data_IF_112376393079
#
_entry.id   IF_112376393079
#
_cell.length_a   1.000
_cell.length_b   1.000
_cell.length_c   1.000
_cell.angle_alpha   90.00
_cell.angle_beta   90.00
_cell.angle_gamma   90.00
#
_symmetry.space_group_name_H-M   'P 1'
#
loop_
_entity.id
_entity.type
_entity.pdbx_description
1 polymer ?
#
# COMPACT_ATOMS: atom_id res chain seq x y z
N UNK A 1 38.29 -2.45 -8.05
CA UNK A 1 36.94 -1.47 -7.01
C UNK A 1 35.89 -2.08 -6.61
N UNK A 2 35.41 -2.69 -5.82
CA UNK A 2 34.35 -3.30 -5.53
C UNK A 2 32.63 -3.16 -5.87
N UNK A 3 32.26 -3.83 -6.68
CA UNK A 3 31.15 -3.80 -7.52
C UNK A 3 29.90 -3.11 -6.65
N UNK A 4 29.94 -3.83 -5.25
CA UNK A 4 29.41 -4.23 -4.27
C UNK A 4 29.95 -3.46 -3.07
N UNK A 5 30.84 -2.21 -2.98
CA UNK A 5 30.61 -2.07 -1.47
C UNK A 5 29.28 -1.83 -0.99
N UNK A 6 29.42 -3.25 -0.34
CA UNK A 6 27.66 -2.81 0.42
C UNK A 6 27.89 -1.95 1.72
N UNK A 7 27.60 -0.85 1.59
CA UNK A 7 27.27 -0.57 2.86
C UNK A 7 26.71 -0.59 3.73
N UNK A 8 27.23 -0.67 5.15
CA UNK A 8 26.80 -1.59 6.27
C UNK A 8 25.42 -0.96 6.83
N UNK A 9 24.92 0.26 6.09
CA UNK A 9 23.42 0.54 6.83
C UNK A 9 22.31 0.02 5.77
N UNK A 10 22.73 -0.81 4.66
CA UNK A 10 21.58 -0.81 3.54
C UNK A 10 21.23 -2.29 3.83
N UNK A 11 21.90 -3.11 4.48
CA UNK A 11 21.47 -4.90 5.30
C UNK A 11 20.35 -4.18 6.44
N UNK A 12 20.56 -3.01 7.01
CA UNK A 12 19.66 -3.07 8.43
C UNK A 12 18.06 -2.45 7.96
N UNK A 13 17.90 -2.32 6.34
CA UNK A 13 16.57 -2.38 5.82
C UNK A 13 16.38 -3.52 5.77
N UNK A 14 17.44 -4.25 4.59
CA UNK A 14 16.89 -5.72 3.65
C UNK A 14 16.50 -6.92 5.11
N UNK A 15 17.19 -6.40 5.91
CA UNK A 15 17.19 -7.71 6.94
C UNK A 15 15.70 -7.85 7.52
N UNK A 16 15.63 -6.99 8.34
CA UNK A 16 13.74 -6.76 8.97
C UNK A 16 12.75 -6.90 7.78
N UNK A 17 12.89 -6.43 6.56
CA UNK A 17 11.82 -7.33 5.44
C UNK A 17 11.72 -8.39 5.32
N UNK A 18 13.31 -9.18 5.49
CA UNK A 18 13.72 -10.59 5.24
C UNK A 18 12.80 -11.34 6.44
N UNK A 19 13.17 -10.70 7.50
CA UNK A 19 12.92 -10.97 8.81
C UNK A 19 11.13 -11.37 8.94
N UNK A 20 10.42 -10.00 8.50
CA UNK A 20 8.94 -10.21 8.36
C UNK A 20 8.02 -11.16 7.07
N UNK A 21 9.04 -11.21 5.67
CA UNK A 21 8.80 -12.09 4.91
C UNK A 21 8.99 -13.63 5.88
N UNK A 22 9.81 -13.97 6.25
CA UNK A 22 9.79 -15.52 6.98
C UNK A 22 8.59 -15.66 8.11
N UNK A 23 8.70 -14.61 8.89
CA UNK A 23 7.64 -14.84 10.18
C UNK A 23 6.57 -14.88 9.32
N UNK A 24 6.00 -14.24 8.38
CA UNK A 24 4.57 -14.40 7.43
C UNK A 24 4.66 -15.32 7.07
N UNK A 25 4.99 -16.26 6.37
CA UNK A 25 5.20 -17.44 5.62
C UNK A 25 5.40 -18.66 6.65
N UNK A 26 5.72 -18.44 7.71
CA UNK A 26 5.76 -19.48 8.89
C UNK A 26 4.35 -19.66 9.33
N UNK A 27 3.95 -18.05 9.72
CA UNK A 27 2.68 -18.40 10.44
C UNK A 27 1.29 -18.71 9.47
N UNK A 28 1.84 -18.03 8.05
CA UNK A 28 0.88 -18.16 7.15
C UNK A 28 0.99 -19.97 6.46
N UNK A 29 1.91 -20.84 6.95
CA UNK A 29 2.15 -22.26 6.89
C UNK A 29 1.09 -22.58 8.13
N UNK A 30 1.65 -22.69 9.43
CA UNK A 30 0.57 -22.81 10.43
C UNK A 30 -0.64 -22.89 10.71
N UNK A 31 -1.27 -21.52 9.87
CA UNK A 31 -2.50 -20.65 9.91
C UNK A 31 -3.03 -21.23 8.82
N UNK A 32 -2.25 -21.79 7.91
CA UNK A 32 -3.32 -22.57 7.24
C UNK A 32 -4.23 -24.10 7.63
N UNK A 33 -3.87 -24.40 8.57
CA UNK A 33 -4.46 -25.75 9.31
C UNK A 33 -4.59 -25.12 10.54
N UNK A 34 -5.00 -23.92 11.16
CA UNK A 34 -4.91 -23.77 12.48
C UNK A 34 -5.92 -21.89 12.66
N UNK A 35 -6.38 -21.55 11.55
CA UNK A 35 -6.48 -20.68 11.14
C UNK A 35 -8.02 -20.11 11.91
N UNK A 36 -9.05 -21.13 12.70
CA UNK A 36 -10.23 -20.81 13.04
C UNK A 36 -10.17 -21.14 14.51
N UNK A 37 -8.90 -22.04 15.04
CA UNK A 37 -8.59 -22.37 16.50
C UNK A 37 -8.12 -20.72 16.88
N UNK A 38 -6.99 -20.28 16.28
CA UNK A 38 -6.23 -19.10 16.27
C UNK A 38 -7.18 -17.86 16.30
N UNK A 39 -8.33 -17.47 15.69
CA UNK A 39 -9.21 -16.54 15.67
C UNK A 39 -9.80 -16.60 17.07
N UNK A 40 -10.24 -18.09 17.16
CA UNK A 40 -11.48 -18.21 18.31
C UNK A 40 -10.72 -17.93 19.88
N UNK A 41 -9.46 -18.32 20.05
CA UNK A 41 -8.20 -17.73 20.99
C UNK A 41 -8.50 -16.20 20.99
N UNK A 42 -8.05 -15.46 19.94
CA UNK A 42 -7.54 -13.91 20.10
C UNK A 42 -8.50 -13.46 20.17
N UNK A 43 -10.30 -13.82 19.62
CA UNK A 43 -10.99 -13.31 19.55
C UNK A 43 -11.34 -12.49 21.60
N UNK A 44 -11.08 -13.43 22.01
CA UNK A 44 -11.29 -13.50 23.32
C UNK A 44 -10.57 -12.41 23.93
N UNK A 45 -9.43 -11.87 23.34
CA UNK A 45 -8.69 -10.97 23.81
C UNK A 45 -9.61 -9.55 23.26
N UNK A 46 -10.54 -9.47 22.45
CA UNK A 46 -10.62 -7.93 21.98
C UNK A 46 -11.83 -7.30 23.36
N UNK A 47 -12.01 -8.42 23.83
CA UNK A 47 -12.68 -7.84 25.25
C UNK A 47 -12.27 -6.89 26.30
N UNK A 48 -11.04 -6.66 26.24
CA UNK A 48 -10.18 -5.45 27.04
C UNK A 48 -10.55 -3.78 26.48
N UNK A 49 -10.62 -3.12 26.83
CA UNK A 49 -11.12 -1.95 26.86
C UNK A 49 -9.93 -1.08 25.91
N UNK A 50 -8.50 -1.19 26.49
CA UNK A 50 -7.68 -0.25 25.08
C UNK A 50 -7.39 -0.92 24.34
N UNK A 51 -7.23 -2.56 24.44
CA UNK A 51 -7.16 -3.23 22.58
C UNK A 51 -8.66 -2.45 22.08
N UNK A 52 -9.44 -3.02 22.40
CA UNK A 52 -10.63 -2.49 21.66
C UNK A 52 -10.42 -1.03 20.66
N UNK A 53 -10.04 0.10 21.67
CA UNK A 53 -9.52 0.94 21.43
C UNK A 53 -8.85 1.24 20.17
N UNK A 54 -7.28 0.91 20.24
CA UNK A 54 -6.53 0.46 19.64
C UNK A 54 -7.18 -0.06 18.39
N UNK A 55 -7.51 -1.45 18.08
CA UNK A 55 -7.82 -2.03 17.19
C UNK A 55 -9.36 -0.94 16.35
N UNK A 56 -9.83 -0.36 16.92
CA UNK A 56 -11.07 0.79 16.32
C UNK A 56 -9.88 1.79 15.79
N UNK A 57 -9.09 2.30 16.31
CA UNK A 57 -7.87 3.26 15.63
C UNK A 57 -7.46 2.66 14.32
N UNK A 58 -6.96 1.52 14.45
CA UNK A 58 -6.23 0.58 13.69
C UNK A 58 -7.03 0.69 12.53
N UNK A 59 -8.14 -0.03 12.58
CA UNK A 59 -9.09 -0.20 11.53
C UNK A 59 -9.23 1.12 10.49
N UNK A 60 -9.99 2.63 11.70
CA UNK A 60 -9.87 3.92 10.92
C UNK A 60 -8.47 4.54 10.05
N UNK A 61 -7.65 3.82 10.57
CA UNK A 61 -6.06 4.50 10.14
C UNK A 61 -5.95 3.36 8.82
N UNK A 62 -5.86 2.38 9.01
CA UNK A 62 -5.45 1.34 7.54
C UNK A 62 -6.75 1.76 6.83
N UNK A 63 -7.68 2.17 6.80
CA UNK A 63 -8.35 2.74 5.64
C UNK A 63 -8.20 3.78 5.15
N UNK A 64 -7.48 4.56 5.46
CA UNK A 64 -7.39 6.35 5.35
C UNK A 64 -5.63 6.25 5.05
N UNK A 65 -4.85 5.96 5.78
CA UNK A 65 -3.40 5.96 5.77
C UNK A 65 -2.87 6.34 4.34
N UNK A 66 -3.77 5.97 2.99
CA UNK A 66 -2.86 5.89 1.69
C UNK A 66 -2.72 6.99 0.81
N UNK A 67 -4.08 7.46 1.43
CA UNK A 67 -4.69 9.32 1.06
C UNK A 67 -3.69 10.58 0.78
N UNK A 68 -3.43 10.14 1.85
CA UNK A 68 -1.75 11.40 2.28
C UNK A 68 -0.13 10.74 1.74
N UNK A 69 -0.34 9.60 0.97
CA UNK A 69 0.71 8.81 0.67
C UNK A 69 0.50 8.97 -0.67
N UNK A 70 -0.40 8.69 -1.54
CA UNK A 70 -0.62 9.60 -2.68
C UNK A 70 -0.35 10.57 -3.06
N UNK A 71 -0.75 11.33 -2.55
CA UNK A 71 -0.78 13.14 -2.39
C UNK A 71 1.10 13.39 -2.40
N UNK A 72 1.67 12.78 -1.39
CA UNK A 72 3.02 13.12 -1.64
C UNK A 72 3.62 12.66 -2.37
N UNK A 73 3.16 11.44 -3.04
CA UNK A 73 4.25 10.57 -4.05
C UNK A 73 3.61 11.57 -5.54
N UNK A 74 2.40 11.92 -5.82
CA UNK A 74 1.93 12.89 -7.37
C UNK A 74 2.63 14.35 -7.00
N UNK A 75 3.00 15.11 -5.72
CA UNK A 75 3.59 16.01 -5.36
C UNK A 75 5.03 16.09 -5.85
N UNK A 76 5.75 14.68 -5.49
CA UNK A 76 7.59 14.64 -5.68
C UNK A 76 7.26 14.78 -7.08
N UNK A 77 6.60 14.01 -8.48
CA UNK A 77 6.45 13.64 -9.16
C UNK A 77 6.02 15.87 -10.58
N UNK A 78 4.95 16.15 -10.03
CA UNK A 78 4.78 17.24 -9.84
C UNK A 78 6.17 18.13 -9.88
N UNK A 79 6.54 18.41 -8.57
CA UNK A 79 7.91 19.15 -8.31
C UNK A 79 9.24 18.73 -9.35
N UNK A 80 9.12 17.56 -9.34
CA UNK A 80 10.44 17.03 -10.42
C UNK A 80 9.95 17.58 -12.07
N UNK A 81 8.39 17.22 -12.16
CA UNK A 81 7.78 18.06 -13.52
C UNK A 81 8.41 19.69 -14.00
N UNK A 82 7.82 20.05 -12.56
CA UNK A 82 8.34 21.72 -13.02
C UNK A 82 9.63 22.04 -12.85
N UNK A 83 10.71 21.30 -12.55
CA UNK A 83 12.13 21.25 -12.04
C UNK A 83 12.54 21.35 -13.45
N UNK A 84 12.15 20.00 -14.36
CA UNK A 84 12.40 19.65 -15.38
C UNK A 84 12.32 20.51 -16.09
N UNK A 85 10.55 21.17 -16.40
CA UNK A 85 10.42 22.64 -17.32
C UNK A 85 10.95 24.01 -17.31
N UNK A 86 11.36 24.32 -16.10
CA UNK A 86 12.33 25.41 -15.62
C UNK A 86 13.91 25.54 -16.09
N UNK A 87 14.39 24.43 -16.10
CA UNK A 87 15.16 24.13 -16.23
C UNK A 87 16.23 23.32 -17.54
N UNK A 88 15.03 22.70 -18.37
CA UNK A 88 15.72 22.22 -19.37
C UNK A 88 14.81 22.26 -21.12
N UNK A 89 13.45 22.82 -20.47
CA UNK A 89 12.39 23.13 -21.14
C UNK A 89 12.32 24.31 -22.40
N UNK A 90 12.50 24.22 -24.02
CA UNK A 90 12.52 25.25 -24.65
C UNK A 90 11.53 26.20 -24.55
N UNK A 91 10.19 25.50 -24.15
CA UNK A 91 8.88 26.72 -24.27
C UNK A 91 9.43 27.08 -22.09
N UNK A 92 9.11 28.65 -22.62
CA UNK A 92 9.23 29.03 -21.67
C UNK A 92 7.61 29.37 -20.30
N UNK A 93 6.77 28.92 -21.19
CA UNK A 93 5.36 29.15 -20.45
C UNK A 93 5.22 28.84 -18.82
N UNK A 94 5.86 27.63 -18.55
CA UNK A 94 5.56 27.05 -17.16
C UNK A 94 6.67 28.08 -16.87
N UNK A 95 7.87 28.60 -16.91
CA UNK A 95 8.80 29.75 -16.29
C UNK A 95 8.04 31.19 -16.11
N UNK A 96 7.29 31.33 -16.49
CA UNK A 96 6.53 32.40 -17.31
C UNK A 96 5.23 32.54 -16.46
N UNK A 97 4.72 31.69 -16.33
CA UNK A 97 3.43 31.05 -15.44
C UNK A 97 3.57 30.64 -14.21
N UNK A 98 4.04 31.45 -13.23
CA UNK A 98 4.11 30.94 -11.74
C UNK A 98 3.03 30.18 -10.94
N UNK A 99 1.59 30.76 -11.59
CA UNK A 99 0.65 29.83 -11.44
C UNK A 99 0.74 28.28 -11.30
N UNK A 100 0.53 27.93 -12.38
CA UNK A 100 1.20 26.35 -12.67
C UNK A 100 2.09 25.69 -11.28
N UNK A 101 3.31 26.47 -10.79
CA UNK A 101 3.88 25.84 -9.61
C UNK A 101 2.38 25.93 -8.53
N UNK A 102 2.02 26.14 -8.64
CA UNK A 102 0.81 26.01 -7.10
C UNK A 102 -0.45 25.19 -7.67
N UNK A 103 -0.72 25.09 -9.15
CA UNK A 103 -2.02 24.41 -9.18
C UNK A 103 -2.36 23.11 -9.03
N UNK A 104 -1.25 22.36 -8.63
CA UNK A 104 -1.54 21.13 -7.96
C UNK A 104 -1.61 21.15 -6.75
N UNK A 105 -0.68 21.89 -6.12
CA UNK A 105 -1.75 21.84 -4.73
C UNK A 105 -3.08 22.43 -4.59
N UNK A 106 -3.16 23.69 -5.15
CA UNK A 106 -4.46 24.22 -5.24
C UNK A 106 -5.55 22.73 -5.11
N UNK A 107 -5.39 22.29 -6.15
CA UNK A 107 -6.60 21.08 -6.96
C UNK A 107 -6.50 19.99 -6.12
N UNK A 108 -5.31 19.66 -5.75
CA UNK A 108 -5.17 18.51 -4.76
C UNK A 108 -6.00 18.84 -3.62
N UNK A 109 -5.44 20.13 -2.79
CA UNK A 109 -5.88 20.32 -1.36
C UNK A 109 -7.68 20.23 -1.63
N UNK A 110 -8.08 20.98 -2.63
CA UNK A 110 -9.36 21.00 -2.93
C UNK A 110 -9.77 19.95 -2.70
N UNK A 111 -9.49 18.85 -3.79
CA UNK A 111 -10.08 17.07 -3.90
C UNK A 111 -9.97 16.48 -2.70
N UNK A 112 -8.59 16.84 -1.55
CA UNK A 112 -8.61 16.26 -0.53
C UNK A 112 -9.65 17.04 0.29
N UNK A 113 -9.94 17.94 0.56
CA UNK A 113 -11.05 18.73 1.34
C UNK A 113 -12.36 17.74 0.63
N UNK A 114 -12.42 17.83 -0.46
CA UNK A 114 -13.78 17.22 -0.96
C UNK A 114 -14.07 15.82 -0.48
N UNK A 115 -13.09 15.00 -0.74
CA UNK A 115 -12.80 13.21 -0.34
C UNK A 115 -13.16 13.62 1.24
N UNK A 116 -12.67 14.33 1.80
CA UNK A 116 -12.56 14.63 3.49
C UNK A 116 -14.14 14.58 4.17
N UNK A 117 -14.65 15.63 3.51
CA UNK A 117 -15.94 15.99 3.66
C UNK A 117 -17.54 15.15 3.26
N UNK A 118 -16.94 14.51 1.67
CA UNK A 118 -17.66 13.30 1.76
C UNK A 118 -17.57 12.00 2.40
N UNK A 119 -16.31 11.70 3.12
CA UNK A 119 -15.95 10.74 3.43
C UNK A 119 -16.59 10.79 5.43
N UNK A 120 -16.49 11.85 5.23
CA UNK A 120 -17.32 12.37 6.86
C UNK A 120 -18.72 12.18 7.24
N UNK A 121 -19.89 12.48 5.80
CA UNK A 121 -20.78 12.63 5.40
C UNK A 121 -21.37 10.52 5.59
N UNK A 122 -20.59 10.50 4.65
CA UNK A 122 -21.16 9.42 4.46
C UNK A 122 -20.62 7.93 5.15
N UNK A 123 -19.91 8.20 5.92
CA UNK A 123 -19.75 7.54 7.31
C UNK A 123 -20.05 7.66 8.91
N UNK A 124 -20.88 8.82 8.54
CA UNK A 124 -21.48 9.06 10.00
C UNK A 124 -23.15 9.44 9.66
N UNK A 125 -23.36 10.02 8.81
CA UNK A 125 -24.93 10.63 8.13
C UNK A 125 -25.57 9.06 8.02
N UNK A 126 -26.56 8.89 8.72
CA UNK A 126 -27.73 7.51 9.77
C UNK A 126 -26.66 6.56 9.61
N UNK A 127 -25.85 6.18 10.01
CA UNK A 127 -24.94 5.09 10.89
C UNK A 127 -25.61 4.71 11.31
N UNK A 128 -26.25 2.91 10.85
CA UNK A 128 -26.65 2.72 11.36
C UNK A 128 -26.31 0.84 10.58
N UNK A 129 -25.79 -0.02 11.37
CA UNK A 129 -25.15 -1.17 11.37
C UNK A 129 -26.20 -2.31 12.00
N UNK A 130 -27.75 -1.77 11.78
CA UNK A 130 -28.65 -3.43 12.56
C UNK A 130 -28.53 -2.88 13.81
N UNK A 131 -27.80 -1.75 14.41
CA UNK A 131 -28.56 -2.19 15.69
C UNK A 131 -28.52 -0.52 16.62
N UNK A 132 -28.78 0.28 15.70
CA UNK A 132 -29.09 1.61 16.22
C UNK A 132 -27.70 2.25 16.35
N UNK A 133 -27.88 4.00 16.11
CA UNK A 133 -27.40 4.93 15.82
C UNK A 133 -25.86 5.01 16.71
N UNK A 134 -26.23 4.90 17.42
CA UNK A 134 -25.05 5.05 18.93
C UNK A 134 -24.20 3.13 19.25
N UNK A 135 -24.32 2.38 18.27
CA UNK A 135 -23.61 1.01 18.38
C UNK A 135 -22.73 0.96 17.31
N UNK A 136 -21.58 -0.14 17.28
CA UNK A 136 -21.05 -0.34 16.24
C UNK A 136 -21.07 -1.92 16.21
N UNK A 137 -21.54 -2.79 15.62
CA UNK A 137 -21.61 -4.36 15.77
C UNK A 137 -20.41 -4.46 15.05
N UNK A 138 -19.23 -3.95 14.75
CA UNK A 138 -17.90 -4.18 14.45
C UNK A 138 -17.14 -4.78 16.01
N UNK A 139 -17.60 -3.64 16.89
CA UNK A 139 -17.01 -3.69 18.07
C UNK A 139 -17.81 -4.05 19.27
N UNK A 140 -19.18 -4.46 18.92
CA UNK A 140 -20.10 -4.98 19.80
C UNK A 140 -19.93 -3.51 21.18
N UNK A 141 -19.83 -2.30 20.67
CA UNK A 141 -20.16 -1.49 21.82
C UNK A 141 -20.33 -0.23 21.19
N UNK A 142 -20.23 1.12 21.93
CA UNK A 142 -20.74 1.89 21.46
C UNK A 142 -20.05 2.94 20.18
N UNK A 143 -20.36 3.22 19.46
CA UNK A 143 -20.05 4.03 17.82
C UNK A 143 -19.23 5.05 18.62
N UNK A 144 -19.04 6.04 19.80
CA UNK A 144 -17.78 6.67 20.33
C UNK A 144 -16.26 6.34 19.69
N UNK A 145 -16.06 5.35 20.31
CA UNK A 145 -14.84 4.56 19.73
C UNK A 145 -14.03 5.07 18.62
N UNK A 146 -15.61 4.69 17.45
CA UNK A 146 -15.11 5.24 15.94
C UNK A 146 -14.86 6.20 15.71
N UNK A 147 -15.96 7.04 16.22
CA UNK A 147 -15.58 8.90 15.95
C UNK A 147 -14.21 9.31 16.69
N UNK A 148 -13.87 9.20 17.75
CA UNK A 148 -12.98 9.53 18.36
C UNK A 148 -11.64 8.96 17.53
N UNK A 149 -11.42 7.42 16.82
CA UNK A 149 -10.39 6.90 16.30
C UNK A 149 -10.31 8.12 15.02
N UNK A 150 -11.63 8.01 14.32
CA UNK A 150 -11.69 8.89 12.85
C UNK A 150 -11.32 10.40 13.05
N UNK A 151 -12.05 10.85 14.41
CA UNK A 151 -11.19 12.25 14.22
C UNK A 151 -9.81 12.99 14.49
N UNK A 152 -9.15 11.72 15.07
CA UNK A 152 -7.64 11.71 15.63
C UNK A 152 -7.21 11.12 14.43
N UNK A 153 -7.49 10.49 13.53
CA UNK A 153 -6.54 9.92 11.73
C UNK A 153 -7.07 10.77 11.02
N UNK A 154 -7.98 11.52 11.12
CA UNK A 154 -8.00 12.70 9.89
C UNK A 154 -7.26 14.12 10.57
N UNK A 155 -6.83 13.76 12.12
CA UNK A 155 -6.39 15.08 12.40
C UNK A 155 -4.67 14.72 11.82
N UNK A 156 -4.43 13.62 12.14
CA UNK A 156 -2.92 13.04 11.56
C UNK A 156 -2.70 13.12 10.12
N UNK A 157 -3.73 12.50 9.24
CA UNK A 157 -3.57 12.65 7.75
C UNK A 157 -3.56 14.31 7.26
N UNK A 158 -4.36 14.85 8.20
CA UNK A 158 -4.76 16.25 7.32
C UNK A 158 -3.12 17.19 8.01
N UNK A 159 -2.64 16.69 9.19
CA UNK A 159 -1.64 17.33 9.87
C UNK A 159 0.17 16.77 8.55
N UNK A 160 -0.15 15.58 8.57
CA UNK A 160 0.85 14.88 7.08
C UNK A 160 0.48 15.73 5.62
N UNK A 161 -1.01 15.97 5.27
CA UNK A 161 -1.08 16.34 3.91
C UNK A 161 -0.29 18.27 4.28
N UNK A 162 -0.71 18.92 4.92
CA UNK A 162 -0.07 20.00 5.28
C UNK A 162 1.64 20.18 5.67
N UNK A 163 2.14 19.57 6.14
CA UNK A 163 3.21 19.48 6.38
C UNK A 163 4.46 19.32 5.20
N UNK A 164 3.52 18.24 4.39
CA UNK A 164 4.51 17.70 3.22
C UNK A 164 4.32 18.72 2.48
N UNK A 165 2.70 19.64 1.85
CA UNK A 165 2.55 20.74 1.42
C UNK A 165 4.10 21.41 1.29
N UNK A 166 3.94 22.14 2.35
CA UNK A 166 4.90 23.33 2.97
C UNK A 166 6.28 22.63 2.16
N UNK A 167 6.23 21.26 2.87
CA UNK A 167 8.15 20.90 2.97
C UNK A 167 8.11 20.56 1.52
N UNK A 168 7.11 19.97 0.39
CA UNK A 168 7.47 19.66 -1.14
C UNK A 168 7.62 20.73 -2.02
N UNK A 169 6.47 21.83 -1.61
CA UNK A 169 6.36 23.44 -2.40
C UNK A 169 7.86 24.41 -1.94
N UNK A 170 8.12 24.28 -0.79
CA UNK A 170 8.98 25.20 -0.39
C UNK A 170 10.21 24.62 -0.33
N UNK A 171 10.97 23.86 0.65
CA UNK A 171 11.99 22.91 0.62
C UNK A 171 12.39 22.03 -0.34
N UNK A 172 11.72 20.62 -0.95
CA UNK A 172 11.62 19.97 -1.81
C UNK A 172 12.03 20.78 -3.27
N UNK A 173 11.02 21.75 -3.48
CA UNK A 173 11.54 22.10 -4.81
C UNK A 173 12.16 23.29 -5.48
N UNK A 174 13.45 23.61 -4.01
CA UNK A 174 14.52 24.54 -4.49
C UNK A 174 16.14 23.35 -4.49
N UNK A 175 15.76 22.24 -4.14
CA UNK A 175 16.99 21.18 -4.36
C UNK A 175 17.18 20.83 -5.98
N UNK A 176 18.55 21.24 -6.34
CA UNK A 176 19.29 21.01 -7.40
C UNK A 176 19.46 19.25 -7.61
N UNK A 177 19.03 18.29 -6.90
CA UNK A 177 19.39 16.90 -6.87
C UNK A 177 18.36 15.80 -7.08
N UNK A 178 16.93 16.85 -7.35
CA UNK A 178 15.35 16.30 -7.67
C UNK A 178 15.70 15.74 -8.68
N UNK A 179 16.23 15.86 -9.68
CA UNK A 179 16.12 14.74 -11.10
C UNK A 179 17.53 13.91 -11.36
N UNK A 180 18.69 13.96 -10.45
CA UNK A 180 19.81 13.47 -10.29
C UNK A 180 19.88 12.27 -9.79
N UNK A 181 19.23 12.79 -8.56
CA UNK A 181 18.76 11.29 -7.76
C UNK A 181 17.69 10.61 -8.52
N UNK A 182 16.99 11.32 -8.89
CA UNK A 182 15.49 10.27 -9.76
C UNK A 182 14.61 10.00 -8.81
N UNK A 183 13.86 11.08 -7.80
CA UNK A 183 12.96 11.55 -6.66
C UNK A 183 11.32 10.75 -7.70
N UNK A 184 11.36 11.08 -8.82
CA UNK A 184 10.39 10.82 -9.62
C UNK A 184 10.13 9.67 -10.24
N UNK A 185 11.16 8.99 -10.48
CA UNK A 185 11.59 7.39 -10.96
C UNK A 185 10.56 6.66 -9.45
N UNK A 186 11.00 6.49 -8.39
CA UNK A 186 11.18 6.46 -7.56
C UNK A 186 9.38 6.37 -6.77
N UNK A 187 9.06 7.81 -6.83
CA UNK A 187 7.55 7.89 -6.88
C UNK A 187 6.49 7.11 -7.80
N UNK A 188 7.00 7.02 -9.09
CA UNK A 188 6.44 6.34 -9.87
C UNK A 188 6.56 4.75 -9.77
N UNK A 189 7.69 4.65 -9.09
CA UNK A 189 7.72 3.04 -8.48
C UNK A 189 6.54 3.05 -7.50
N UNK A 190 6.35 3.56 -6.49
CA UNK A 190 5.78 3.77 -5.21
C UNK A 190 4.27 3.65 -5.85
N UNK A 191 3.72 3.98 -6.73
CA UNK A 191 2.27 4.64 -7.41
C UNK A 191 2.05 3.05 -7.90
N UNK A 192 3.07 2.39 -8.81
CA UNK A 192 2.76 1.42 -9.34
C UNK A 192 2.65 0.12 -8.55
N UNK A 193 3.31 0.17 -7.02
CA UNK A 193 3.16 -0.27 -6.34
C UNK A 193 1.78 -0.70 -5.52
N UNK A 194 1.15 0.88 -5.15
CA UNK A 194 -0.21 1.21 -4.60
C UNK A 194 -1.37 0.56 -5.70
N UNK A 195 -1.14 0.69 -7.13
CA UNK A 195 -1.85 0.26 -8.07
C UNK A 195 -1.38 -1.37 -8.01
N UNK A 196 -0.89 -1.94 -8.04
CA UNK A 196 -0.89 -3.34 -7.86
C UNK A 196 -1.50 -4.12 -6.95
N UNK A 197 -0.67 -3.74 -5.79
CA UNK A 197 -1.80 -4.21 -4.06
C UNK A 197 -3.42 -3.92 -4.37
N UNK A 198 -3.66 -2.87 -5.04
CA UNK A 198 -5.16 -2.36 -5.30
C UNK A 198 -5.87 -3.51 -5.80
N UNK A 199 -5.20 -3.73 -7.21
CA UNK A 199 -5.25 -4.96 -8.25
C UNK A 199 -6.41 -5.98 -7.97
N UNK A 200 -4.79 -6.61 -6.72
CA UNK A 200 -5.13 -7.79 -6.43
C UNK A 200 -6.14 -7.82 -5.14
N UNK A 201 -5.83 -6.90 -4.46
CA UNK A 201 -7.20 -7.28 -3.45
C UNK A 201 -8.63 -6.96 -4.26
N UNK A 202 -8.63 -5.76 -5.55
CA UNK A 202 -10.07 -6.32 -6.23
C UNK A 202 -10.35 -7.46 -7.29
N UNK A 203 -8.66 -8.24 -7.73
CA UNK A 203 -9.74 -9.61 -8.35
C UNK A 203 -9.60 -10.89 -7.21
N UNK A 204 -8.81 -10.31 -5.75
CA UNK A 204 -9.12 -12.02 -5.06
C UNK A 204 -9.78 -11.57 -4.12
N UNK A 205 -10.64 -10.65 -3.84
CA UNK A 205 -11.62 -10.52 -2.97
C UNK A 205 -12.75 -11.00 -3.12
N UNK A 206 -13.20 -10.47 -4.59
CA UNK A 206 -14.42 -10.66 -5.65
C UNK A 206 -14.33 -12.32 -6.36
N UNK A 207 -12.87 -12.68 -6.36
CA UNK A 207 -12.55 -14.77 -6.63
C UNK A 207 -13.15 -15.47 -5.43
N UNK A 208 -12.70 -15.13 -4.21
CA UNK A 208 -12.73 -15.82 -3.25
C UNK A 208 -13.68 -15.49 -2.06
N UNK A 209 -14.58 -14.81 -2.01
CA UNK A 209 -15.57 -14.53 -1.41
C UNK A 209 -15.78 -14.84 0.46
N UNK A 210 -14.73 -15.04 0.81
CA UNK A 210 -14.36 -15.61 2.16
C UNK A 210 -15.20 -14.85 3.13
N UNK A 211 -16.08 -15.45 4.21
CA UNK A 211 -16.63 -14.35 4.98
C UNK A 211 -15.67 -13.84 5.89
N UNK A 212 -15.55 -12.95 6.78
CA UNK A 212 -15.10 -12.54 8.18
C UNK A 212 -15.24 -13.70 9.25
N UNK A 213 -14.18 -13.99 9.94
CA UNK A 213 -14.43 -14.96 11.69
C UNK A 213 -16.06 -14.53 12.00
N UNK A 214 -16.18 -12.40 12.25
CA UNK A 214 -17.35 -12.30 12.93
C UNK A 214 -18.71 -12.86 12.64
N UNK A 215 -18.56 -12.99 11.16
CA UNK A 215 -19.55 -13.24 10.25
C UNK A 215 -20.15 -14.98 10.85
N UNK A 216 -19.00 -16.20 10.79
CA UNK A 216 -19.12 -17.29 10.94
C UNK A 216 -20.03 -17.67 12.18
N UNK A 217 -19.29 -16.61 12.96
CA UNK A 217 -20.05 -16.46 14.49
C UNK A 217 -21.16 -15.56 15.19
N UNK A 218 -21.95 -14.91 14.40
CA UNK A 218 -22.59 -13.90 14.73
C UNK A 218 -23.80 -14.44 15.34
N UNK A 219 -24.56 -15.35 14.83
CA UNK A 219 -25.41 -15.84 16.47
C UNK A 219 -24.97 -15.87 17.35
N UNK A 220 -23.66 -16.43 17.93
CA UNK A 220 -23.35 -16.66 19.23
C UNK A 220 -22.68 -15.65 19.44
N UNK A 221 -22.21 -14.46 19.21
CA UNK A 221 -22.21 -13.42 19.61
C UNK A 221 -23.20 -12.49 19.71
N UNK A 222 -24.12 -12.60 18.92
CA UNK A 222 -25.70 -12.06 19.15
C UNK A 222 -26.18 -12.31 20.66
N UNK A 223 -26.33 -13.80 20.32
CA UNK A 223 -26.90 -14.20 21.56
C UNK A 223 -26.06 -14.04 23.43
N UNK A 224 -24.51 -13.99 22.98
CA UNK A 224 -23.82 -13.65 24.45
C UNK A 224 -24.36 -11.63 25.05
N UNK A 225 -24.38 -10.80 24.02
CA UNK A 225 -24.79 -10.11 23.85
C UNK A 225 -25.82 -9.28 24.24
N UNK A 226 -26.74 -9.93 23.88
CA UNK A 226 -28.64 -10.24 24.40
C UNK A 226 -28.28 -9.93 25.91
N UNK A 227 -27.54 -11.21 25.97
CA UNK A 227 -27.60 -11.89 27.62
C UNK A 227 -26.77 -10.86 28.28
N UNK A 228 -25.79 -9.97 27.88
CA UNK A 228 -25.18 -8.89 28.60
C UNK A 228 -26.20 -7.72 28.56
N UNK A 229 -26.35 -7.72 27.75
CA UNK A 229 -27.30 -6.07 27.52
C UNK A 229 -28.55 -6.40 26.94
N UNK A 230 -29.88 -6.71 27.46
CA UNK A 230 -30.81 -7.06 26.68
C UNK A 230 -31.15 -5.75 25.63
N UNK A 231 -31.03 -4.50 25.58
CA UNK A 231 -31.10 -3.73 24.70
C UNK A 231 -30.39 -3.34 23.50
N UNK A 232 -29.60 -4.86 22.91
CA UNK A 232 -28.85 -4.73 21.96
C UNK A 232 -29.77 -5.84 20.89
N UNK A 233 -30.84 -5.13 20.27
CA UNK A 233 -31.81 -5.73 19.16
C UNK A 233 -31.26 -5.39 17.87
N UNK A 234 -31.01 -6.57 17.36
CA UNK A 234 -30.94 -6.28 16.22
C UNK A 234 -31.51 -6.26 14.85
N UNK A 235 -30.99 -5.62 13.67
CA UNK A 235 -32.64 -5.02 12.77
C UNK A 235 -31.95 -5.70 10.77
N UNK A 236 -32.15 -6.42 10.78
CA UNK A 236 -31.34 -6.99 9.71
C UNK A 236 -32.17 -6.73 8.77
N UNK A 237 -32.86 -5.06 8.43
CA UNK A 237 -33.32 -4.18 7.34
C UNK A 237 -32.15 -3.35 6.45
N UNK A 238 -31.15 -3.05 7.74
CA UNK A 238 -30.14 -2.19 7.37
C UNK A 238 -28.92 -3.13 6.86
N UNK A 239 -28.41 -4.13 7.30
CA UNK A 239 -28.01 -4.60 7.19
C UNK A 239 -27.23 -6.53 7.83
N UNK A 240 -27.17 -7.35 6.99
CA UNK A 240 -27.01 -8.58 7.15
C UNK A 240 -25.82 -9.17 7.57
N UNK A 241 -25.40 -9.39 8.98
CA UNK A 241 -24.67 -9.85 9.60
C UNK A 241 -24.01 -11.78 9.31
N UNK A 242 -25.35 -12.19 9.48
CA UNK A 242 -25.39 -13.82 9.19
C UNK A 242 -26.09 -14.23 7.83
N UNK A 243 -26.17 -15.33 7.75
CA UNK A 243 -27.42 -15.97 6.76
C UNK A 243 -28.61 -16.01 6.37
N UNK A 244 -29.31 -15.99 6.06
CA UNK A 244 -30.87 -16.84 6.13
C UNK A 244 -31.96 -15.17 5.91
N UNK A 245 -33.14 -15.40 6.24
CA UNK A 245 -33.83 -14.04 6.11
C UNK A 245 -34.63 -13.37 7.24
N UNK A 246 -33.80 -13.87 8.15
CA UNK A 246 -33.35 -12.94 10.16
C UNK A 246 -31.74 -12.34 9.56
N UNK A 247 -31.13 -12.97 8.94
CA UNK A 247 -29.70 -12.48 9.07
C UNK A 247 -28.88 -12.60 10.04
N UNK A 248 -29.59 -13.66 10.36
CA UNK A 248 -28.65 -13.64 11.91
C UNK A 248 -28.19 -15.52 11.54
N UNK A 249 -28.34 -16.41 10.83
CA UNK A 249 -27.73 -17.94 10.60
C UNK A 249 -26.41 -17.61 10.25
N UNK A 250 -25.99 -18.79 10.86
CA UNK A 250 -24.42 -19.06 10.67
C UNK A 250 -23.93 -18.79 9.02
N UNK A 251 -23.04 -18.74 8.98
CA UNK A 251 -22.04 -18.45 7.68
C UNK A 251 -20.95 -19.68 7.83
N UNK A 252 -20.86 -19.93 6.39
CA UNK A 252 -20.14 -21.32 6.43
C UNK A 252 -18.56 -21.07 6.60
N UNK A 253 -17.65 -21.12 6.88
CA UNK A 253 -16.13 -21.22 7.02
C UNK A 253 -15.64 -21.32 5.80
N UNK A 254 -14.58 -20.61 4.83
CA UNK A 254 -14.11 -21.10 3.62
C UNK A 254 -12.59 -21.22 4.02
N UNK A 255 -11.24 -22.31 3.71
CA UNK A 255 -10.53 -21.72 3.90
C UNK A 255 -10.00 -21.14 3.02
N UNK A 256 -8.48 -19.98 2.95
CA UNK A 256 -8.13 -19.66 2.01
C UNK A 256 -7.98 -20.06 0.72
N UNK A 257 -7.42 -20.68 0.26
CA UNK A 257 -7.26 -22.04 -0.92
C UNK A 257 -8.61 -22.01 -1.70
N UNK A 258 -10.03 -22.28 -1.40
CA UNK A 258 -11.24 -22.14 -1.55
C UNK A 258 -11.70 -21.37 -2.32
N UNK A 259 -11.43 -20.96 -3.83
CA UNK A 259 -12.73 -19.85 -4.09
C UNK A 259 -13.58 -20.53 -3.90
N UNK A 260 -14.44 -18.71 -4.01
CA UNK A 260 -16.13 -19.21 -3.64
C UNK A 260 -16.63 -18.28 -4.24
N UNK A 261 -17.90 -18.57 -5.17
CA UNK A 261 -18.78 -18.13 -5.82
C UNK A 261 -18.48 -17.03 -6.91
N UNK A 262 -17.23 -17.26 -7.56
CA UNK A 262 -16.99 -16.46 -8.17
C UNK A 262 -17.47 -15.76 -9.76
N UNK A 263 -18.35 -16.94 -9.97
CA UNK A 263 -19.15 -16.40 -11.06
C UNK A 263 -20.84 -15.85 -10.94
N UNK A 264 -21.39 -16.19 -9.95
CA UNK A 264 -22.44 -16.05 -8.87
C UNK A 264 -22.25 -14.64 -8.91
N UNK A 265 -20.86 -14.17 -8.39
CA UNK A 265 -20.58 -12.69 -8.00
C UNK A 265 -21.09 -11.38 -8.80
N UNK A 266 -20.55 -12.34 -10.06
CA UNK A 266 -20.64 -10.91 -11.14
C UNK A 266 -21.72 -10.30 -11.23
N UNK A 267 -22.43 -10.30 -10.55
CA UNK A 267 -23.99 -10.23 -10.69
C UNK A 267 -23.79 -8.59 -9.93
N UNK A 268 -23.45 -8.86 -8.60
CA UNK A 268 -22.77 -7.85 -7.51
C UNK A 268 -21.66 -6.90 -7.48
N UNK A 269 -21.02 -7.04 -8.84
CA UNK A 269 -19.82 -6.14 -8.56
C UNK A 269 -19.95 -4.71 -8.55
N UNK A 270 -21.21 -4.46 -9.43
CA UNK A 270 -21.54 -2.93 -9.78
C UNK A 270 -22.41 -2.70 -8.74
N UNK A 271 -23.34 -3.45 -7.86
CA UNK A 271 -24.35 -3.18 -7.29
C UNK A 271 -23.54 -1.82 -6.31
N UNK A 272 -24.35 -0.80 -5.99
CA UNK A 272 -24.05 0.34 -4.21
C UNK A 272 -23.94 -1.00 -3.61
N UNK A 273 -23.14 -0.37 -2.29
CA UNK A 273 -22.72 -1.09 -1.37
C UNK A 273 -23.85 -1.21 -0.10
N UNK A 274 -24.95 -0.17 -0.19
CA UNK A 274 -26.20 -0.33 0.14
C UNK A 274 -26.93 -1.73 -0.35
N UNK A 275 -27.45 -1.99 -1.11
CA UNK A 275 -27.90 -3.26 -1.94
C UNK A 275 -27.10 -4.18 -1.60
N UNK A 276 -25.97 -4.37 -1.55
CA UNK A 276 -24.78 -5.24 -1.06
C UNK A 276 -25.20 -6.55 0.48
N UNK A 277 -25.28 -5.13 1.08
CA UNK A 277 -26.03 -5.33 2.34
C UNK A 277 -26.73 -6.43 2.78
N UNK A 278 -27.95 -6.07 2.19
CA UNK A 278 -29.08 -6.72 2.35
C UNK A 278 -29.11 -8.01 1.61
N UNK A 279 -28.01 -8.56 0.77
CA UNK A 279 -28.33 -10.14 0.15
C UNK A 279 -28.11 -10.97 1.73
N UNK A 280 -28.88 -11.93 1.48
CA UNK A 280 -28.88 -12.97 2.68
C UNK A 280 -28.30 -14.13 2.61
N UNK A 281 -27.14 -14.10 1.80
CA UNK A 281 -25.71 -15.11 1.56
C UNK A 281 -24.04 -14.32 2.25
N UNK A 282 -24.91 -13.04 2.71
CA UNK A 282 -23.38 -12.14 3.20
C UNK A 282 -22.01 -12.28 2.44
N UNK A 283 -22.28 -12.46 1.16
CA UNK A 283 -21.73 -12.59 0.05
C UNK A 283 -21.00 -11.11 0.24
N UNK A 284 -21.80 -10.01 0.42
CA UNK A 284 -20.59 -8.67 0.60
C UNK A 284 -19.07 -9.31 1.74
N UNK A 285 -19.19 -10.30 2.87
CA UNK A 285 -18.57 -10.52 3.60
C UNK A 285 -17.29 -10.93 2.47
N UNK A 286 -15.94 -10.23 2.01
CA UNK A 286 -15.12 -10.34 1.28
C UNK A 286 -13.43 -10.08 2.49
N UNK A 287 -13.19 -10.96 3.21
CA UNK A 287 -12.16 -11.34 4.27
C UNK A 287 -11.10 -11.41 3.50
N UNK A 288 -10.69 -12.07 2.56
CA UNK A 288 -9.75 -12.53 1.80
C UNK A 288 -9.85 -11.54 0.46
N UNK A 289 -8.47 -11.31 0.04
CA UNK A 289 -7.50 -10.22 1.25
C UNK A 289 -7.14 -9.28 1.61
N UNK A 290 -6.74 -9.08 2.80
CA UNK A 290 -6.41 -7.84 3.38
C UNK A 290 -6.43 -6.75 2.87
N UNK A 291 -7.55 -5.88 3.04
CA UNK A 291 -7.46 -4.50 2.17
C UNK A 291 -6.36 -3.56 3.20
N UNK A 292 -7.15 -3.40 4.47
CA UNK A 292 -6.67 -2.75 5.29
C UNK A 292 -4.69 -3.03 5.34
N UNK A 293 -4.55 -3.73 5.45
CA UNK A 293 -2.85 -5.10 5.29
C UNK A 293 -2.19 -4.03 3.98
N UNK A 294 -3.01 -4.28 2.78
CA UNK A 294 -2.31 -3.94 1.86
C UNK A 294 -2.00 -2.23 1.42
N UNK A 295 -3.46 -1.95 2.22
CA UNK A 295 -3.28 -0.43 2.43
C UNK A 295 -2.38 0.47 2.81
N UNK A 296 -2.02 -0.39 4.48
CA UNK A 296 -0.63 0.51 5.29
C UNK A 296 0.59 -0.02 4.03
N UNK A 297 0.59 -1.34 3.73
CA UNK A 297 2.04 -1.18 2.42
C UNK A 297 2.04 -0.36 1.28
N UNK A 298 0.64 -0.26 1.33
CA UNK A 298 0.80 0.95 -0.12
C UNK A 298 1.04 2.14 0.34
N UNK A 299 0.89 2.62 1.61
CA UNK A 299 1.49 3.87 2.44
C UNK A 299 2.52 3.70 2.23
N UNK A 300 3.35 2.86 2.93
CA UNK A 300 4.91 2.49 2.63
C UNK A 300 6.07 2.85 1.60
N UNK A 301 5.11 2.75 0.27
CA UNK A 301 5.28 3.15 -1.23
C UNK A 301 6.98 3.96 -0.55
N UNK A 302 6.62 5.05 -0.16
CA UNK A 302 7.10 5.74 0.14
C UNK A 302 8.34 5.77 0.19
N UNK A 303 8.93 4.44 0.84
CA UNK A 303 10.40 3.54 1.06
C UNK A 303 11.42 3.72 -0.34
N UNK A 304 10.46 3.55 -1.15
CA UNK A 304 10.87 3.91 -2.45
C UNK A 304 11.50 4.85 -2.98
N UNK A 305 11.31 6.30 -2.24
CA UNK A 305 11.73 7.64 -2.63
C UNK A 305 12.97 7.56 -1.22
N UNK A 306 12.73 7.24 -0.21
CA UNK A 306 14.27 7.01 0.61
C UNK A 306 14.86 6.59 0.68
N UNK A 307 15.59 5.18 -0.29
CA UNK A 307 16.46 4.09 -0.53
C UNK A 307 16.91 4.19 -1.74
N UNK A 308 18.51 4.17 -1.69
CA UNK A 308 18.64 4.27 -3.10
C UNK A 308 19.98 4.82 -2.88
N UNK A 309 21.07 4.43 -2.08
CA UNK A 309 22.71 4.48 -2.08
C UNK A 309 23.38 4.82 -3.71
N UNK A 310 22.85 3.82 -4.73
CA UNK A 310 23.34 4.13 -5.99
C UNK A 310 22.74 5.75 -6.69
N UNK A 311 21.71 6.29 -5.96
CA UNK A 311 21.43 7.55 -6.38
C UNK A 311 21.92 8.72 -5.65
N UNK A 312 22.62 8.56 -4.43
CA UNK A 312 23.66 9.33 -3.58
C UNK A 312 22.52 9.44 -2.83
N UNK A 313 21.94 8.73 -2.39
CA UNK A 313 21.05 9.04 -0.88
C UNK A 313 21.57 7.93 0.31
N UNK A 314 22.17 9.21 1.18
CA UNK A 314 22.43 8.35 2.38
C UNK A 314 21.54 7.49 3.36
N UNK A 315 21.56 6.54 3.85
CA UNK A 315 20.58 5.91 5.16
C UNK A 315 21.09 6.68 6.54
N UNK A 316 20.34 7.35 6.99
CA UNK A 316 20.40 8.50 8.12
C UNK A 316 19.71 7.36 9.38
N UNK A 317 19.99 7.74 10.53
CA UNK A 317 19.86 6.73 11.85
C UNK A 317 17.80 7.06 11.48
N UNK A 318 17.67 9.02 11.05
CA UNK A 318 16.32 9.26 11.18
C UNK A 318 15.57 8.36 10.35
N UNK A 319 15.88 7.67 9.25
CA UNK A 319 15.26 7.27 8.05
C UNK A 319 15.18 5.66 8.57
N UNK A 320 16.24 5.50 9.11
CA UNK A 320 15.62 4.12 10.09
C UNK A 320 14.74 3.88 11.18
N UNK A 321 14.67 5.49 12.24
CA UNK A 321 13.75 4.69 13.25
C UNK A 321 12.18 5.18 12.44
N UNK A 322 12.46 6.28 11.34
CA UNK A 322 10.75 6.08 10.55
C UNK A 322 10.43 4.86 10.21
N UNK A 323 11.19 4.06 9.17
CA UNK A 323 10.69 2.67 8.68
C UNK A 323 10.80 1.79 10.21
N UNK A 324 11.55 1.64 11.20
CA UNK A 324 11.28 0.65 12.01
C UNK A 324 9.84 1.53 12.72
N UNK A 325 9.15 2.48 12.79
CA UNK A 325 8.40 2.80 13.01
C UNK A 325 6.75 2.46 12.58
N UNK A 326 7.41 2.47 11.00
CA UNK A 326 6.27 2.27 10.07
C UNK A 326 5.93 0.58 9.88
N UNK A 327 7.24 0.01 10.59
CA UNK A 327 6.87 -1.91 10.67
C UNK A 327 6.43 -1.99 11.65
N UNK A 328 6.38 -1.39 13.17
CA UNK A 328 5.28 -1.37 14.03
C UNK A 328 3.86 -1.05 13.79
N UNK A 329 3.59 -0.12 13.10
CA UNK A 329 2.50 0.55 12.63
C UNK A 329 1.58 -1.04 11.64
N UNK A 330 2.81 -1.28 11.19
CA UNK A 330 2.34 -2.37 9.68
C UNK A 330 1.98 -3.29 10.85
N UNK A 331 2.58 -4.14 11.38
CA UNK A 331 2.07 -4.91 12.83
C UNK A 331 0.86 -5.05 13.24
N UNK A 332 0.87 -3.64 14.22
CA UNK A 332 -0.02 -3.58 15.41
C UNK A 332 -1.86 -3.01 14.37
N UNK A 333 -1.43 -2.89 12.88
CA UNK A 333 -2.68 -2.84 12.31
C UNK A 333 -3.27 -4.16 11.94
N UNK A 334 -2.39 -4.98 11.60
CA UNK A 334 -2.47 -6.63 11.03
C UNK A 334 -3.32 -7.16 12.24
N UNK A 335 -2.25 -7.32 13.40
CA UNK A 335 -3.12 -7.76 14.79
C UNK A 335 -4.20 -7.48 15.15
N UNK A 336 -4.51 -6.00 15.14
CA UNK A 336 -5.77 -5.19 15.67
C UNK A 336 -7.01 -6.05 14.60
N UNK A 337 -6.70 -6.21 13.20
CA UNK A 337 -7.82 -6.60 12.44
C UNK A 337 -8.04 -8.19 13.24
N UNK A 338 -6.99 -9.15 13.39
CA UNK A 338 -7.34 -10.25 13.79
C UNK A 338 -8.15 -10.27 14.75
N UNK A 339 -7.63 -9.70 15.99
CA UNK A 339 -8.44 -9.30 17.55
C UNK A 339 -9.56 -9.00 16.73
N UNK A 340 -9.90 -8.28 16.19
CA UNK A 340 -11.09 -7.66 15.76
C UNK A 340 -12.18 -8.86 15.77
N UNK A 341 -11.85 -10.05 14.87
CA UNK A 341 -12.36 -10.83 13.99
C UNK A 341 -12.38 -10.38 12.53
N UNK A 342 -12.36 -9.48 12.43
CA UNK A 342 -12.09 -8.77 10.85
C UNK A 342 -11.25 -9.58 9.82
N UNK A 343 -10.68 -10.28 9.83
CA UNK A 343 -9.91 -11.05 9.18
C UNK A 343 -8.95 -12.45 10.12
N UNK A 344 -9.33 -13.15 8.76
CA UNK A 344 -8.47 -14.43 9.37
C UNK A 344 -6.97 -14.17 9.36
N UNK A 345 -5.84 -14.37 9.86
CA UNK A 345 -4.51 -14.62 9.62
C UNK A 345 -3.98 -14.77 8.73
N UNK A 346 -4.39 -15.87 7.72
CA UNK A 346 -3.98 -16.34 6.73
C UNK A 346 -4.53 -15.18 5.34
N UNK A 347 -5.50 -14.49 5.66
CA UNK A 347 -5.67 -13.10 4.44
C UNK A 347 -4.41 -11.78 5.14
N UNK A 348 -4.59 -11.76 6.26
CA UNK A 348 -3.67 -11.24 6.62
C UNK A 348 -1.41 -11.31 5.86
N UNK A 349 -1.40 -12.12 6.41
CA UNK A 349 -0.30 -12.87 6.11
C UNK A 349 0.03 -12.89 4.59
N UNK A 350 -0.61 -13.99 3.57
CA UNK A 350 -0.60 -13.72 1.87
C UNK A 350 -0.47 -12.46 1.76
N UNK A 351 -1.56 -11.19 2.52
CA UNK A 351 -1.55 -9.83 2.00
C UNK A 351 0.11 -9.05 2.23
N UNK A 352 0.84 -9.66 3.43
CA UNK A 352 2.22 -8.91 3.69
C UNK A 352 2.81 -9.96 2.41
N UNK A 353 3.10 -10.96 2.58
CA UNK A 353 3.87 -11.61 1.48
C UNK A 353 3.72 -11.40 0.29
N UNK A 354 2.59 -11.71 -0.65
CA UNK A 354 2.72 -10.63 -1.59
C UNK A 354 2.85 -9.75 -2.08
N UNK A 355 2.79 -8.51 -1.04
CA UNK A 355 3.07 -6.80 -0.90
C UNK A 355 4.98 -6.76 -0.69
N UNK A 356 5.29 -7.90 -0.04
CA UNK A 356 6.99 -7.66 0.05
C UNK A 356 7.60 -8.11 -1.15
N UNK A 357 6.98 -9.76 -1.70
CA UNK A 357 7.67 -9.79 -3.22
C UNK A 357 7.31 -9.28 -4.02
N UNK A 358 6.32 -8.01 -3.93
CA UNK A 358 5.77 -6.82 -5.35
C UNK A 358 6.91 -5.83 -4.94
N UNK A 359 7.80 -5.40 -3.66
CA UNK A 359 9.20 -4.63 -3.54
C UNK A 359 10.09 -5.24 -5.10
N UNK A 360 10.65 -6.22 -4.70
CA UNK A 360 11.89 -6.48 -5.65
C UNK A 360 11.45 -6.65 -7.60
N UNK A 361 10.09 -7.33 -7.93
CA UNK A 361 9.87 -6.95 -8.97
C UNK A 361 9.18 -6.13 -9.71
N UNK A 362 8.70 -5.03 -8.67
CA UNK A 362 8.89 -3.76 -9.11
C UNK A 362 9.78 -2.60 -9.42
N UNK A 363 10.64 -2.83 -8.56
CA UNK A 363 12.04 -2.04 -8.83
C UNK A 363 12.65 -2.67 -10.07
N UNK A 364 12.52 -4.06 -10.09
CA UNK A 364 13.30 -4.60 -11.39
C UNK A 364 12.59 -4.29 -12.73
N UNK A 365 10.84 -4.26 -12.74
CA UNK A 365 10.47 -4.06 -13.91
C UNK A 365 10.66 -2.70 -14.24
N UNK A 366 10.37 -1.23 -12.97
CA UNK A 366 10.56 -0.11 -13.12
C UNK A 366 11.85 0.61 -13.81
N UNK A 367 12.98 -0.02 -12.96
CA UNK A 367 14.20 0.13 -13.47
C UNK A 367 14.79 -0.21 -14.40
N UNK A 368 14.81 -1.23 -14.79
CA UNK A 368 14.66 -1.94 -16.58
C UNK A 368 14.34 -1.02 -17.54
N UNK A 369 12.92 -0.52 -17.64
CA UNK A 369 12.28 -0.07 -18.61
C UNK A 369 12.72 1.90 -18.43
N UNK A 370 12.67 2.18 -17.56
CA UNK A 370 12.59 3.58 -17.21
C UNK A 370 14.06 3.72 -17.20
N UNK A 371 15.31 2.92 -16.85
CA UNK A 371 16.68 3.48 -17.53
C UNK A 371 16.79 3.45 -18.50
N UNK A 372 16.09 2.14 -19.84
CA UNK A 372 16.20 2.36 -21.26
C UNK A 372 15.42 3.77 -21.84
N UNK A 373 14.31 3.84 -21.31
CA UNK A 373 13.78 5.54 -21.94
C UNK A 373 14.67 6.99 -21.28
N UNK A 374 15.45 6.79 -20.06
CA UNK A 374 16.02 7.82 -19.57
C UNK A 374 17.15 7.66 -20.44
N UNK A 375 17.53 6.89 -20.59
CA UNK A 375 19.09 6.92 -21.47
C UNK A 375 18.47 7.10 -22.80
N UNK A 376 17.72 7.23 -23.55
CA UNK A 376 16.84 7.03 -25.01
C UNK A 376 16.98 8.58 -25.21
N UNK A 377 16.05 9.10 -23.78
CA UNK A 377 15.71 10.54 -23.80
C UNK A 377 17.17 11.32 -23.56
N UNK A 378 18.17 11.49 -22.96
CA UNK A 378 19.37 11.79 -22.60
C UNK A 378 20.27 12.03 -24.02
N UNK A 379 20.03 10.41 -24.61
CA UNK A 379 20.62 10.43 -26.19
C UNK A 379 20.19 11.51 -27.41
N UNK A 380 18.78 11.22 -27.19
CA UNK A 380 18.76 11.59 -28.32
C UNK A 380 18.10 12.87 -28.65
N UNK A 381 17.44 13.27 -27.40
CA UNK A 381 17.19 14.49 -26.71
C UNK A 381 17.61 15.68 -26.32
N UNK A 382 18.49 15.30 -25.46
CA UNK A 382 19.57 16.31 -24.94
C UNK A 382 20.97 16.54 -25.65
N UNK A 383 21.10 15.17 -26.31
CA UNK A 383 22.29 15.10 -26.88
C UNK A 383 23.72 14.65 -25.99
N UNK A 384 23.32 14.06 -25.21
CA UNK A 384 24.55 13.94 -24.09
C UNK A 384 25.00 12.44 -24.55
N UNK A 385 26.27 12.32 -24.35
CA UNK A 385 26.78 10.86 -24.78
C UNK A 385 27.12 10.38 -23.40
N UNK A 386 26.43 8.73 -23.39
CA UNK A 386 26.39 8.09 -21.86
C UNK A 386 27.51 7.39 -22.45
N UNK A 387 28.66 6.81 -21.53
CA UNK A 387 29.44 5.93 -21.85
C UNK A 387 29.28 4.76 -20.57
N UNK A 388 29.15 3.27 -21.89
CA UNK A 388 29.09 2.45 -21.00
C UNK A 388 30.00 1.50 -20.67
N UNK A 389 29.46 0.84 -19.10
CA UNK A 389 30.80 0.81 -18.54
C UNK A 389 30.58 -1.31 -18.49
N UNK A 390 31.07 -1.66 -18.96
CA UNK A 390 30.66 -3.39 -19.09
C UNK A 390 31.48 -4.24 -17.79
N UNK A 391 30.89 -4.85 -16.77
CA UNK A 391 31.48 -5.48 -15.86
C UNK A 391 31.42 -6.64 -15.79
N UNK A 392 32.40 -8.07 -15.85
CA UNK A 392 32.50 -9.30 -16.53
C UNK A 392 32.21 -10.05 -15.07
N UNK A 393 31.56 -11.29 -15.18
CA UNK A 393 30.86 -12.47 -13.88
C UNK A 393 31.68 -13.79 -14.88
N UNK A 394 31.85 -14.59 -13.97
CA UNK A 394 32.01 -15.93 -14.47
C UNK A 394 30.47 -16.22 -15.34
N UNK A 395 29.62 -15.90 -15.62
CA UNK A 395 28.53 -16.19 -15.97
C UNK A 395 27.66 -15.53 -17.23
N UNK A 396 28.40 -14.59 -17.26
CA UNK A 396 27.58 -12.85 -18.33
C UNK A 396 28.09 -11.72 -17.64
N UNK A 397 28.00 -10.70 -17.96
CA UNK A 397 28.41 -9.45 -17.66
C UNK A 397 26.94 -8.28 -17.55
N UNK A 398 27.62 -7.70 -16.52
CA UNK A 398 26.54 -6.09 -16.39
C UNK A 398 26.88 -5.40 -17.60
N UNK A 399 26.02 -4.54 -18.27
CA UNK A 399 26.03 -3.15 -18.49
C UNK A 399 25.47 -2.35 -17.70
N UNK A 400 26.95 -1.42 -17.78
CA UNK A 400 25.66 -0.28 -16.58
C UNK A 400 26.87 0.90 -18.05
N UNK A 401 26.45 2.39 -16.73
CA UNK A 401 26.78 3.28 -17.16
C UNK A 401 27.25 4.22 -16.51
N UNK A 402 28.09 5.27 -16.52
CA UNK A 402 28.73 5.62 -15.42
C UNK A 402 27.71 7.33 -15.19
N UNK A 403 27.26 7.46 -14.12
CA UNK A 403 26.31 8.42 -13.21
C UNK A 403 27.37 9.13 -12.66
N UNK A 404 26.87 10.48 -12.19
CA UNK A 404 26.95 11.60 -11.21
C UNK A 404 27.51 11.12 -9.63
N UNK A 405 27.07 10.10 -9.34
CA UNK A 405 26.80 8.68 -8.22
C UNK A 405 27.57 7.78 -7.95
N UNK A 406 27.77 7.52 -9.64
CA UNK A 406 29.02 5.96 -9.79
C UNK A 406 28.51 5.09 -10.89
N UNK A 407 28.63 3.91 -10.68
CA UNK A 407 28.11 3.12 -11.71
C UNK A 407 26.95 2.40 -11.57
N UNK A 408 25.94 2.81 -12.77
CA UNK A 408 24.33 2.24 -12.49
C UNK A 408 24.67 1.21 -13.37
N UNK A 409 23.89 -0.31 -13.13
CA UNK A 409 23.47 -1.31 -13.92
C UNK A 409 22.34 -0.79 -14.41
N UNK A 410 22.69 -1.15 -15.65
CA UNK A 410 21.06 -1.03 -16.95
C UNK A 410 20.82 -2.70 -16.70
N UNK A 411 21.48 -3.80 -17.02
CA UNK A 411 20.96 -5.31 -17.06
C UNK A 411 22.11 -6.26 -16.85
N UNK A 412 21.75 -7.24 -16.33
CA UNK A 412 22.48 -8.64 -16.49
C UNK A 412 22.28 -9.36 -17.56
N UNK A 413 23.61 -10.08 -18.62
CA UNK A 413 23.36 -11.16 -19.83
C UNK A 413 24.45 -12.10 -19.89
N UNK A 414 23.60 -13.06 -19.80
CA UNK A 414 24.37 -14.41 -19.76
C UNK A 414 25.81 -14.10 -21.10
N UNK A 415 26.43 -15.22 -20.71
CA UNK A 415 27.66 -15.12 -21.53
C UNK A 415 26.98 -16.06 -22.86
N UNK A 416 27.32 -15.73 -24.32
CA UNK A 416 27.11 -16.15 -25.94
C UNK A 416 28.49 -16.40 -26.16
N UNK A 417 27.96 -17.52 -26.90
CA UNK A 417 29.43 -17.59 -27.63
C UNK A 417 30.23 -16.51 -28.66
N UNK A 418 29.43 -15.44 -28.81
CA UNK A 418 29.65 -14.27 -29.75
C UNK A 418 29.35 -13.25 -28.33
N UNK A 419 30.19 -12.94 -27.30
CA UNK A 419 30.30 -12.21 -26.19
C UNK A 419 30.38 -10.48 -27.05
N UNK A 420 31.40 -10.37 -27.79
CA UNK A 420 31.36 -9.05 -27.75
C UNK A 420 30.29 -8.33 -29.06
N UNK A 421 29.94 -8.93 -29.84
CA UNK A 421 28.53 -8.99 -30.86
C UNK A 421 27.40 -8.24 -29.70
N UNK A 422 27.22 -9.20 -28.62
CA UNK A 422 26.20 -9.44 -27.87
C UNK A 422 26.42 -8.01 -26.84
N UNK A 423 27.13 -7.58 -26.52
CA UNK A 423 27.98 -6.57 -25.80
C UNK A 423 27.37 -4.94 -27.03
N UNK A 424 27.86 -5.15 -27.63
CA UNK A 424 27.59 -4.28 -29.29
C UNK A 424 26.31 -3.94 -29.69
N UNK A 425 25.40 -4.75 -29.61
CA UNK A 425 23.89 -4.98 -29.82
C UNK A 425 23.48 -4.31 -28.53
N UNK A 426 24.15 -5.05 -27.26
CA UNK A 426 22.76 -4.24 -26.39
C UNK A 426 23.62 -2.80 -26.17
N UNK A 427 24.82 -2.92 -26.09
CA UNK A 427 25.06 -0.90 -26.12
C UNK A 427 24.04 -0.11 -27.31
N UNK A 428 24.18 0.03 -28.32
CA UNK A 428 23.32 0.42 -29.22
C UNK A 428 22.02 0.58 -28.99
N UNK A 429 21.66 -0.75 -28.20
CA UNK A 429 19.93 -0.57 -27.82
C UNK A 429 19.69 0.37 -26.24
N UNK A 430 20.67 0.56 -25.82
CA UNK A 430 20.58 1.64 -24.79
C UNK A 430 20.93 2.82 -25.45
N UNK A 431 21.18 3.38 -26.57
CA UNK A 431 21.90 4.16 -26.86
C UNK A 431 23.34 4.93 -26.40
N UNK A 432 23.55 3.90 -26.08
CA UNK A 432 25.29 4.28 -25.51
C UNK A 432 26.27 4.33 -25.90
N UNK A 433 27.56 4.87 -25.67
CA UNK A 433 28.88 4.62 -26.39
C UNK A 433 29.59 4.13 -25.19
N UNK A 434 30.68 3.16 -26.20
CA UNK A 434 31.68 2.10 -25.91
C UNK A 434 32.45 3.17 -24.75
#
# INVERSE_FOLDING_TARGET
MNFFKKDGTFWKFKVPIFVLFCLSLILFIIASFYDQQMADVTFKVFNNKFLKALTVFMDEMGLYIFEPIAFILFAIWWESFIYYQNKHAKNNFVRNNKWIHYSYYVLALSIYIGILVSQSITRFENWDNGFGHDRDAKIMDTILYRYWAYGVVRVIQTSIVLISTYYLRFVFSKRSDVLEQQYWVDSFKALLYMMILAFFIMIVKWSFGRPFWFHVHFSEILAEKQKEDPSWVYDNTHINWGTGVDGTGPVEYYPWWKPNHFFDSLKYWFLSEADKRKVTNVWYARAFPSGHTNSTFAAFGLWFCFIGEHKGRKMTNKKVWMLAFCFILLCTMKYSLFIMGFHWITDLEISTIFAILMIPAINSLVDRHMTFYINKFRTKVLKQELKATIVDTKKGFWLCYQWSYGIQPIGWYSNSKDKDSKIAKVIKRHSLVK
#
